data_IF_217020068441
#
_entry.id   IF_217020068441
#
_cell.length_a   1.000
_cell.length_b   1.000
_cell.length_c   1.000
_cell.angle_alpha   90.00
_cell.angle_beta   90.00
_cell.angle_gamma   90.00
#
_symmetry.space_group_name_H-M   'P 1'
#
loop_
_entity.id
_entity.type
_entity.pdbx_description
1 polymer ?
#
# COMPACT_ATOMS: atom_id res chain seq x y z
N UNK A 1 4.66 -44.86 25.86
CA UNK A 1 6.18 -45.20 26.05
C UNK A 1 6.20 -44.90 24.12
N UNK A 2 6.87 -44.07 24.17
CA UNK A 2 7.96 -42.74 24.51
C UNK A 2 7.73 -41.47 24.16
N UNK A 3 7.84 -40.35 24.96
CA UNK A 3 8.02 -38.72 24.87
C UNK A 3 9.22 -38.69 24.33
N UNK A 4 9.17 -37.40 23.69
CA UNK A 4 10.16 -36.94 23.31
C UNK A 4 9.93 -35.21 22.43
N UNK A 5 9.80 -34.49 23.21
CA UNK A 5 10.75 -33.17 23.83
C UNK A 5 11.42 -32.44 23.00
N UNK A 6 10.68 -31.21 22.86
CA UNK A 6 11.32 -29.75 22.49
C UNK A 6 12.70 -29.71 22.92
N UNK A 7 13.68 -29.29 22.38
CA UNK A 7 14.63 -28.55 22.86
C UNK A 7 15.00 -26.92 22.27
N UNK A 8 14.85 -26.30 22.79
CA UNK A 8 15.17 -24.70 22.49
C UNK A 8 16.63 -25.14 23.35
N UNK A 9 17.37 -24.01 22.38
CA UNK A 9 19.32 -24.30 22.61
C UNK A 9 19.36 -22.67 22.82
N UNK A 10 19.13 -22.31 24.05
CA UNK A 10 19.58 -20.45 24.34
C UNK A 10 21.63 -20.53 24.49
N UNK A 11 21.34 -19.28 24.05
CA UNK A 11 23.12 -18.92 24.18
C UNK A 11 23.78 -18.59 25.24
N UNK A 12 24.85 -18.59 25.34
CA UNK A 12 26.14 -18.65 26.44
C UNK A 12 25.86 -16.81 26.40
N UNK A 13 25.91 -16.61 28.29
CA UNK A 13 26.89 -15.42 28.40
C UNK A 13 27.52 -15.65 28.70
N UNK A 14 28.82 -14.61 28.69
CA UNK A 14 30.23 -14.43 29.35
C UNK A 14 30.26 -12.92 29.19
N UNK A 15 30.32 -12.25 30.62
CA UNK A 15 30.79 -11.80 30.73
C UNK A 15 31.64 -10.27 30.50
N UNK A 16 31.61 -9.04 30.89
CA UNK A 16 32.13 -7.69 30.61
C UNK A 16 33.61 -7.72 31.18
N UNK A 17 34.01 -7.02 30.43
CA UNK A 17 35.27 -6.25 31.25
C UNK A 17 36.06 -5.40 30.11
N UNK A 18 35.59 -3.94 30.04
CA UNK A 18 35.78 -2.77 30.16
C UNK A 18 36.55 -2.11 28.53
N UNK A 19 35.43 -1.05 28.44
CA UNK A 19 35.51 0.33 27.77
C UNK A 19 37.53 0.48 27.67
N UNK A 20 37.71 0.75 26.00
CA UNK A 20 38.12 2.17 25.71
C UNK A 20 38.42 1.82 24.15
N UNK A 21 38.19 2.66 23.04
CA UNK A 21 38.20 2.61 21.70
C UNK A 21 37.18 2.74 20.95
N UNK A 22 36.79 4.06 20.71
CA UNK A 22 36.27 4.68 19.46
C UNK A 22 37.15 4.48 18.13
N UNK A 23 37.34 4.22 17.14
CA UNK A 23 37.58 4.07 16.06
C UNK A 23 36.50 3.49 14.85
N UNK A 24 36.58 4.18 14.44
CA UNK A 24 35.16 4.08 12.69
C UNK A 24 35.67 2.96 12.12
N UNK A 25 35.05 1.88 12.31
CA UNK A 25 34.39 1.26 11.28
C UNK A 25 33.76 1.26 10.15
N UNK A 26 33.69 1.96 8.82
CA UNK A 26 32.64 1.62 8.04
C UNK A 26 32.32 0.81 7.78
N UNK A 27 31.04 0.57 7.92
CA UNK A 27 29.98 -0.71 7.16
C UNK A 27 29.67 -0.30 5.45
N UNK A 28 31.23 -1.46 5.25
CA UNK A 28 30.85 -1.75 4.00
C UNK A 28 29.08 -2.52 3.74
N UNK A 29 28.44 -1.42 3.05
CA UNK A 29 27.24 -2.84 2.11
C UNK A 29 28.17 -3.29 1.18
N UNK A 30 28.01 -4.65 1.40
CA UNK A 30 28.06 -5.62 -0.02
C UNK A 30 27.05 -5.73 -0.79
N UNK A 31 27.53 -5.10 -1.92
CA UNK A 31 26.36 -5.05 -2.91
C UNK A 31 26.12 -6.29 -3.27
N UNK A 32 24.74 -6.85 -3.25
CA UNK A 32 24.46 -7.97 -4.12
C UNK A 32 24.51 -8.09 -5.77
N UNK A 33 25.38 -7.95 -6.10
CA UNK A 33 25.48 -8.53 -7.56
C UNK A 33 24.27 -9.20 -8.24
N UNK A 34 23.56 -8.56 -8.90
CA UNK A 34 22.54 -9.11 -9.60
C UNK A 34 23.07 -9.63 -10.71
N UNK A 35 22.53 -11.19 -11.17
CA UNK A 35 22.80 -11.54 -12.13
C UNK A 35 21.98 -10.80 -13.26
N UNK A 36 23.07 -10.73 -14.58
CA UNK A 36 22.70 -9.14 -15.21
C UNK A 36 21.41 -10.47 -16.64
N UNK A 37 22.00 -11.92 -16.47
CA UNK A 37 20.87 -13.00 -17.39
C UNK A 37 19.45 -12.54 -16.72
N UNK A 38 19.16 -12.08 -15.84
CA UNK A 38 18.02 -11.89 -15.28
C UNK A 38 17.21 -10.84 -15.82
N UNK A 39 18.20 -10.25 -16.44
CA UNK A 39 17.44 -8.32 -17.19
C UNK A 39 16.74 -8.60 -18.43
N UNK A 40 16.38 -10.18 -18.39
CA UNK A 40 15.39 -10.26 -20.01
C UNK A 40 13.84 -9.72 -19.43
N UNK A 41 13.09 -8.71 -18.55
CA UNK A 41 11.72 -8.61 -18.14
C UNK A 41 11.80 -7.36 -19.23
N UNK A 42 11.33 -7.40 -20.32
CA UNK A 42 10.91 -6.45 -20.98
C UNK A 42 9.29 -6.16 -21.24
N UNK A 43 8.99 -5.38 -19.86
CA UNK A 43 7.89 -5.31 -19.38
C UNK A 43 6.94 -4.30 -20.81
N UNK A 44 7.17 -3.96 -21.89
CA UNK A 44 7.06 -3.08 -23.22
C UNK A 44 6.39 -4.44 -23.86
N UNK A 45 6.43 -5.76 -24.04
CA UNK A 45 5.81 -6.11 -25.38
C UNK A 45 4.86 -7.61 -24.11
N UNK A 46 4.65 -7.54 -23.10
CA UNK A 46 3.99 -8.24 -21.69
C UNK A 46 2.61 -8.21 -22.38
N UNK A 47 1.95 -9.68 -21.99
CA UNK A 47 0.35 -9.37 -21.64
C UNK A 47 -0.47 -8.34 -20.66
N UNK A 48 1.04 -8.20 -19.65
CA UNK A 48 0.88 -7.27 -18.39
C UNK A 48 0.66 -5.75 -19.22
N UNK A 49 1.48 -5.55 -20.20
CA UNK A 49 1.47 -3.77 -20.93
C UNK A 49 0.13 -3.89 -21.89
N UNK A 50 0.13 -5.13 -21.96
CA UNK A 50 -1.68 -4.96 -22.96
C UNK A 50 -2.88 -4.72 -21.87
N UNK A 51 -2.70 -5.44 -20.59
CA UNK A 51 -4.23 -5.42 -19.59
C UNK A 51 -3.55 -3.87 -19.07
N UNK A 52 -2.80 -3.28 -19.04
CA UNK A 52 -2.30 -2.08 -18.21
C UNK A 52 -2.37 -0.72 -19.08
N UNK A 53 -2.02 -1.22 -20.70
CA UNK A 53 -1.76 -0.27 -21.56
C UNK A 53 -2.36 1.37 -21.76
N UNK A 54 -1.76 2.37 -21.36
CA UNK A 54 -2.24 3.82 -21.14
C UNK A 54 -3.33 4.16 -20.30
N UNK A 55 -2.97 3.01 -19.00
CA UNK A 55 -3.80 3.60 -17.68
C UNK A 55 -2.97 3.90 -16.86
N UNK A 56 -2.94 4.47 -16.30
CA UNK A 56 -1.88 5.00 -14.91
C UNK A 56 -2.08 4.06 -14.17
N UNK A 57 -0.63 4.09 -13.18
CA UNK A 57 -0.07 2.71 -12.60
C UNK A 57 -1.48 2.88 -11.37
N UNK A 58 -1.72 3.73 -10.48
CA UNK A 58 -2.76 3.81 -9.85
C UNK A 58 -3.96 2.70 -9.84
N UNK A 59 -4.56 2.90 -11.15
CA UNK A 59 -5.31 2.21 -11.82
C UNK A 59 -5.81 0.60 -11.78
N UNK A 60 -4.29 0.38 -12.28
CA UNK A 60 -3.98 -1.21 -12.18
C UNK A 60 -3.46 -1.82 -10.62
N UNK A 61 -3.31 -1.04 -9.60
CA UNK A 61 -2.97 -1.46 -8.19
C UNK A 61 -4.50 -1.47 -7.83
N UNK A 62 -4.79 -0.29 -8.11
CA UNK A 62 -6.62 -0.56 -7.17
C UNK A 62 -7.32 -1.73 -8.36
N UNK A 63 -7.07 -2.11 -9.15
CA UNK A 63 -7.48 -3.82 -9.71
C UNK A 63 -7.22 -4.59 -9.32
N UNK A 64 -5.67 -4.95 -8.88
CA UNK A 64 -4.89 -6.02 -8.40
C UNK A 64 -5.59 -6.07 -7.09
N UNK A 65 -5.76 -4.78 -6.03
CA UNK A 65 -5.98 -4.77 -5.32
C UNK A 65 -7.56 -5.58 -4.87
N UNK A 66 -8.14 -5.10 -5.76
CA UNK A 66 -9.97 -5.78 -5.85
C UNK A 66 -9.95 -7.19 -5.94
N UNK A 67 -9.33 -7.46 -6.95
CA UNK A 67 -9.03 -9.00 -7.62
C UNK A 67 -9.43 -10.38 -6.86
N UNK A 68 -8.51 -10.30 -5.92
CA UNK A 68 -8.44 -11.37 -4.68
C UNK A 68 -9.78 -11.43 -4.30
N UNK A 69 -10.36 -9.71 -3.83
CA UNK A 69 -11.13 -9.61 -3.15
C UNK A 69 -12.43 -10.02 -4.07
N UNK A 70 -12.66 -10.02 -5.19
CA UNK A 70 -13.60 -10.46 -5.98
C UNK A 70 -14.14 -11.74 -6.38
N UNK A 71 -12.76 -12.26 -6.19
CA UNK A 71 -12.36 -14.11 -6.24
C UNK A 71 -12.91 -14.61 -5.22
N UNK A 72 -12.67 -14.23 -4.09
CA UNK A 72 -12.61 -15.15 -2.60
C UNK A 72 -11.59 -15.59 -2.33
N UNK A 73 -10.62 -15.51 -2.98
CA UNK A 73 -9.56 -16.16 -2.88
C UNK A 73 -9.17 -15.66 -1.34
N UNK A 74 -8.31 -16.76 -0.81
CA UNK A 74 -7.65 -16.75 0.81
C UNK A 74 -6.75 -15.79 1.07
N UNK A 75 -6.87 -14.94 1.99
CA UNK A 75 -5.88 -14.10 2.87
C UNK A 75 -6.22 -12.47 1.77
N UNK A 76 -7.00 -12.63 0.99
CA UNK A 76 -7.26 -11.18 0.61
C UNK A 76 -7.36 -10.25 1.68
N UNK A 77 -7.02 -8.45 1.45
CA UNK A 77 -7.42 -7.41 2.00
C UNK A 77 -8.84 -6.98 2.40
N UNK A 78 -8.83 -6.56 3.14
CA UNK A 78 -10.35 -5.56 3.94
C UNK A 78 -10.79 -4.32 3.70
N UNK A 79 -10.02 -4.77 1.98
CA UNK A 79 -10.71 -2.93 1.57
C UNK A 79 -11.79 -2.95 0.56
N UNK A 80 -13.15 -2.60 1.29
CA UNK A 80 -14.48 -2.32 1.09
C UNK A 80 -14.83 -1.66 0.28
N UNK A 81 -13.93 -0.48 0.16
CA UNK A 81 -14.00 0.48 -0.84
C UNK A 81 -13.03 1.06 -2.21
N UNK A 82 -12.31 0.21 -2.06
CA UNK A 82 -11.41 0.37 -3.16
C UNK A 82 -12.38 -0.56 -4.59
N UNK A 83 -13.37 -1.26 -4.61
CA UNK A 83 -14.22 -2.08 -5.55
C UNK A 83 -15.17 -0.57 -5.70
N UNK A 84 -16.13 0.16 -5.11
CA UNK A 84 -16.66 1.40 -5.37
C UNK A 84 -15.75 1.95 -6.41
N UNK A 85 -14.33 3.03 -5.39
CA UNK A 85 -13.48 3.47 -6.46
C UNK A 85 -12.99 3.09 -7.94
N UNK A 86 -12.66 1.30 -7.79
CA UNK A 86 -12.48 1.22 -9.45
C UNK A 86 -13.55 1.52 -10.22
N UNK A 87 -15.04 0.74 -9.83
CA UNK A 87 -16.38 0.72 -10.42
C UNK A 87 -16.40 2.33 -11.35
N UNK A 88 -16.16 3.20 -10.63
CA UNK A 88 -16.24 4.88 -10.88
C UNK A 88 -14.88 5.03 -11.71
N UNK A 89 -13.90 4.93 -11.79
CA UNK A 89 -12.84 4.90 -12.85
C UNK A 89 -12.43 4.34 -13.50
N UNK A 90 -13.57 3.07 -13.91
CA UNK A 90 -13.09 1.98 -15.10
C UNK A 90 -14.25 1.18 -14.99
N UNK A 91 -15.45 1.86 -15.46
CA UNK A 91 -16.76 1.19 -15.50
C UNK A 91 -17.14 0.03 -16.55
N UNK A 92 -16.52 0.32 -17.38
CA UNK A 92 -16.54 -0.60 -19.00
C UNK A 92 -15.69 -2.11 -18.57
N UNK A 93 -14.69 -1.78 -17.79
CA UNK A 93 -13.31 -2.99 -17.61
C UNK A 93 -14.64 -3.22 -15.80
N UNK A 94 -14.89 -3.11 -15.18
CA UNK A 94 -15.86 -3.27 -14.21
C UNK A 94 -16.85 -4.06 -13.86
N UNK A 95 -17.65 -3.50 -15.12
CA UNK A 95 -19.12 -4.11 -15.78
C UNK A 95 -18.67 -5.63 -16.41
N UNK A 96 -17.34 -5.67 -17.10
CA UNK A 96 -16.81 -6.48 -17.50
C UNK A 96 -16.65 -7.71 -16.74
N UNK A 97 -15.36 -7.64 -15.31
CA UNK A 97 -15.35 -8.37 -14.31
C UNK A 97 -16.65 -8.69 -13.42
N UNK A 98 -17.30 -7.93 -13.79
CA UNK A 98 -18.70 -8.41 -12.55
C UNK A 98 -19.38 -9.29 -13.45
N UNK A 99 -19.99 -9.17 -14.75
CA UNK A 99 -20.70 -9.58 -15.60
C UNK A 99 -20.69 -10.85 -16.49
N UNK A 100 -19.32 -10.84 -16.90
CA UNK A 100 -18.56 -11.90 -17.42
C UNK A 100 -18.25 -13.37 -16.75
N UNK A 101 -18.70 -14.07 -16.86
CA UNK A 101 -18.27 -15.73 -15.19
C UNK A 101 -16.68 -15.51 -15.77
N UNK A 102 -15.84 -15.71 -16.49
CA UNK A 102 -14.78 -16.12 -16.78
C UNK A 102 -13.62 -14.87 -16.62
N UNK A 103 -14.26 -14.15 -16.47
CA UNK A 103 -13.15 -12.50 -16.94
C UNK A 103 -11.91 -12.47 -15.53
N UNK A 104 -12.89 -12.43 -14.54
CA UNK A 104 -12.05 -12.10 -13.64
C UNK A 104 -10.49 -13.76 -13.00
N UNK A 105 -11.08 -14.24 -13.71
CA UNK A 105 -10.15 -15.69 -13.40
C UNK A 105 -9.18 -15.57 -14.96
N UNK A 106 -9.71 -14.93 -15.89
CA UNK A 106 -8.47 -14.67 -16.86
C UNK A 106 -8.04 -13.82 -16.94
N UNK A 107 -8.02 -12.73 -16.30
CA UNK A 107 -7.46 -11.59 -16.03
C UNK A 107 -6.31 -11.80 -14.56
N UNK A 108 -7.06 -12.71 -13.35
CA UNK A 108 -5.69 -12.95 -12.86
C UNK A 108 -4.80 -14.28 -13.26
N UNK A 109 -5.07 -15.10 -14.44
CA UNK A 109 -4.27 -16.33 -15.19
C UNK A 109 -3.31 -15.09 -16.23
N UNK A 110 -3.93 -13.88 -16.68
CA UNK A 110 -3.09 -13.30 -17.38
C UNK A 110 -1.57 -12.16 -16.31
N UNK A 111 -2.29 -11.33 -15.36
CA UNK A 111 -1.11 -10.99 -14.31
C UNK A 111 -0.28 -11.73 -13.74
N UNK A 112 -0.53 -13.05 -13.11
CA UNK A 112 -0.14 -14.37 -12.51
C UNK A 112 0.67 -15.11 -13.02
N UNK A 113 0.95 -14.88 -14.94
CA UNK A 113 1.48 -15.70 -15.71
C UNK A 113 3.18 -15.93 -15.82
N UNK A 114 3.49 -16.48 -15.79
CA UNK A 114 4.91 -16.74 -15.02
C UNK A 114 6.18 -16.46 -16.50
N UNK A 115 5.61 -15.71 -17.37
CA UNK A 115 5.56 -15.70 -19.16
C UNK A 115 5.70 -13.95 -19.36
N UNK A 116 4.46 -13.53 -19.19
CA UNK A 116 4.37 -12.51 -19.88
C UNK A 116 3.39 -11.73 -18.31
N UNK A 117 3.30 -11.88 -17.29
CA UNK A 117 2.80 -11.53 -16.16
C UNK A 117 3.89 -11.12 -15.12
N UNK A 118 3.47 -11.13 -13.89
CA UNK A 118 4.32 -10.59 -12.47
C UNK A 118 3.78 -12.06 -11.33
N UNK A 119 3.73 -12.72 -11.86
CA UNK A 119 3.74 -13.81 -10.74
C UNK A 119 3.48 -13.44 -9.29
N UNK A 120 2.69 -13.41 -8.20
CA UNK A 120 2.71 -13.10 -6.59
C UNK A 120 2.25 -11.44 -6.97
N UNK A 121 1.85 -10.86 -7.91
CA UNK A 121 1.49 -10.03 -7.76
C UNK A 121 0.11 -9.43 -6.83
N UNK A 122 -0.74 -10.22 -7.05
CA UNK A 122 -2.05 -9.63 -6.40
C UNK A 122 -1.60 -10.39 -4.73
N UNK A 123 -1.31 -11.43 -4.56
CA UNK A 123 -1.02 -11.89 -3.63
C UNK A 123 -0.28 -10.84 -2.86
N UNK A 124 1.03 -10.06 -3.18
CA UNK A 124 1.55 -9.14 -2.88
C UNK A 124 1.18 -7.95 -2.42
N UNK A 125 -0.14 -7.53 -3.37
CA UNK A 125 -0.73 -6.24 -2.74
C UNK A 125 -1.64 -6.34 -1.98
N UNK A 126 -1.96 -7.54 -1.94
CA UNK A 126 -2.81 -8.28 -0.49
C UNK A 126 -2.37 -7.83 0.43
N UNK A 127 -0.67 -8.66 1.06
CA UNK A 127 0.12 -8.53 1.75
C UNK A 127 0.44 -7.19 2.10
N UNK A 128 0.78 -6.46 1.30
CA UNK A 128 1.29 -4.90 1.40
C UNK A 128 0.35 -4.03 2.00
N UNK A 129 -1.30 -4.38 1.50
CA UNK A 129 -2.36 -3.67 1.80
C UNK A 129 -2.40 -4.01 3.53
N UNK A 130 -2.55 -5.68 3.70
CA UNK A 130 -2.73 -5.93 5.69
C UNK A 130 -1.69 -5.63 6.13
N UNK A 131 -0.53 -5.40 5.65
CA UNK A 131 0.57 -5.29 6.55
C UNK A 131 0.47 -3.25 6.56
N UNK A 132 0.75 -2.54 5.82
CA UNK A 132 0.29 -1.21 6.42
C UNK A 132 -0.54 -1.10 7.03
N UNK A 133 -1.90 -1.74 6.80
CA UNK A 133 -3.22 -1.49 7.87
C UNK A 133 -3.03 -2.23 9.15
N UNK A 134 -2.14 -3.13 9.50
CA UNK A 134 -2.02 -3.81 10.67
C UNK A 134 -1.02 -1.94 11.22
N UNK A 135 0.09 -1.94 10.61
CA UNK A 135 0.85 -0.79 11.08
C UNK A 135 0.25 0.54 11.43
N UNK A 136 -0.82 0.97 10.75
CA UNK A 136 -1.42 2.17 11.14
C UNK A 136 -2.79 1.59 12.38
N UNK A 137 -3.21 0.19 12.25
CA UNK A 137 -4.39 -0.17 13.37
C UNK A 137 -3.03 0.06 14.83
N UNK A 138 -2.51 -0.74 14.32
CA UNK A 138 -1.44 -0.79 16.06
C UNK A 138 -0.52 0.56 16.46
N UNK A 139 -0.54 1.53 15.43
CA UNK A 139 -0.62 3.46 15.71
C UNK A 139 -1.43 3.78 16.67
N UNK A 140 -2.61 3.37 15.87
CA UNK A 140 -4.16 4.32 16.42
C UNK A 140 -4.10 3.13 17.96
N UNK A 141 -3.70 2.51 17.78
CA UNK A 141 -3.70 1.33 19.11
C UNK A 141 -2.98 2.08 20.39
N UNK A 142 -1.86 2.63 20.04
CA UNK A 142 -0.73 3.12 20.85
C UNK A 142 -1.20 4.70 21.15
N UNK A 143 -1.79 5.04 20.27
CA UNK A 143 -2.77 6.55 20.80
C UNK A 143 -2.10 7.61 19.68
N UNK A 144 -1.23 7.21 18.57
CA UNK A 144 -1.22 8.28 17.41
C UNK A 144 -2.15 9.53 17.45
N UNK A 145 -2.03 10.51 17.17
CA UNK A 145 -3.14 11.32 16.49
C UNK A 145 -3.28 12.20 15.56
N UNK A 146 -1.85 12.06 14.86
CA UNK A 146 -1.65 12.47 13.00
C UNK A 146 -1.25 11.03 12.30
N UNK A 147 -2.14 10.71 11.24
CA UNK A 147 -1.62 9.92 9.68
C UNK A 147 -1.17 10.42 8.93
N UNK A 148 -0.08 10.37 8.40
CA UNK A 148 0.63 11.15 7.25
C UNK A 148 0.34 9.98 5.88
N UNK A 149 -0.83 9.91 4.92
CA UNK A 149 -0.21 8.97 3.73
C UNK A 149 0.45 10.02 2.82
N UNK A 150 1.91 9.09 2.17
CA UNK A 150 2.17 9.75 1.14
C UNK A 150 2.18 8.91 -0.17
N UNK A 151 1.76 9.85 -1.56
CA UNK A 151 1.83 9.29 -2.85
C UNK A 151 0.20 8.48 -2.47
N UNK A 152 -1.21 9.33 -1.48
CA UNK A 152 -2.02 8.52 -1.36
C UNK A 152 -3.08 7.60 -2.77
N UNK A 153 -2.60 8.04 -3.73
CA UNK A 153 -3.23 7.79 -4.88
C UNK A 153 -4.31 7.24 -4.70
N UNK A 154 -5.00 6.19 -4.84
CA UNK A 154 -6.75 5.89 -4.45
C UNK A 154 -6.62 4.89 -3.25
N UNK A 155 -5.47 5.04 -2.12
CA UNK A 155 -5.30 4.62 -0.58
C UNK A 155 -7.20 4.94 -0.22
N UNK A 156 -7.64 4.09 0.72
CA UNK A 156 -9.08 3.84 1.55
C UNK A 156 -8.66 3.92 2.81
N UNK A 157 -7.67 3.78 2.92
CA UNK A 157 -7.18 3.77 4.67
C UNK A 157 -7.54 5.22 5.37
N UNK A 158 -7.73 6.05 4.55
CA UNK A 158 -8.22 7.15 5.84
C UNK A 158 -10.06 7.38 6.00
N UNK A 159 -10.48 6.68 4.98
CA UNK A 159 -11.88 6.26 4.85
C UNK A 159 -12.73 5.74 5.58
N UNK A 160 -11.62 4.77 6.51
CA UNK A 160 -12.00 2.96 6.69
C UNK A 160 -11.45 2.41 7.95
N UNK A 161 -9.73 3.13 7.95
CA UNK A 161 -9.22 3.22 9.57
C UNK A 161 -9.65 3.89 10.38
N UNK A 162 -9.78 5.56 10.30
CA UNK A 162 -10.12 7.03 10.79
C UNK A 162 -11.22 6.75 12.30
N UNK A 163 -10.45 7.03 12.99
CA UNK A 163 -12.01 6.91 14.33
C UNK A 163 -12.94 7.83 13.96
N UNK A 164 -13.92 6.91 14.19
CA UNK A 164 -15.35 8.11 13.71
C UNK A 164 -15.60 9.24 14.88
N UNK A 165 -15.13 9.24 15.88
CA UNK A 165 -14.85 10.00 17.26
C UNK A 165 -13.76 11.56 16.41
N UNK A 166 -13.06 11.15 15.52
CA UNK A 166 -12.25 12.78 14.93
C UNK A 166 -11.03 13.06 15.64
N UNK A 167 -10.88 12.09 16.77
CA UNK A 167 -9.67 12.35 17.50
C UNK A 167 -8.22 12.19 16.68
N UNK A 168 -8.21 11.41 15.60
CA UNK A 168 -7.25 11.25 15.11
C UNK A 168 -7.30 11.89 13.39
N UNK A 169 -6.46 13.16 13.15
CA UNK A 169 -6.48 13.49 11.39
C UNK A 169 -5.62 12.52 10.83
N UNK A 170 -6.43 12.59 9.44
CA UNK A 170 -5.64 11.97 8.28
C UNK A 170 -5.04 12.98 7.38
N UNK A 171 -3.79 12.89 7.00
CA UNK A 171 -3.17 13.61 5.96
C UNK A 171 -2.72 12.82 4.79
N UNK A 172 -3.48 13.21 3.44
CA UNK A 172 -3.11 12.46 1.97
C UNK A 172 -2.05 13.58 1.60
N UNK A 173 -1.33 13.07 1.03
CA UNK A 173 0.12 13.99 0.46
C UNK A 173 -0.05 13.25 -1.37
N UNK A 174 -0.01 13.81 -2.06
CA UNK A 174 -0.27 13.36 -3.52
C UNK A 174 0.10 14.67 -4.57
N UNK A 175 0.11 14.85 -5.68
CA UNK A 175 0.85 15.34 -6.97
C UNK A 175 -0.87 16.27 -6.90
N UNK A 176 -0.86 17.62 -7.25
CA UNK A 176 -2.35 18.18 -7.15
C UNK A 176 -3.53 17.73 -8.04
N UNK A 177 -2.78 17.65 -8.99
CA UNK A 177 -4.24 16.66 -9.76
C UNK A 177 -4.58 15.42 -9.37
N UNK A 178 -3.90 14.34 -8.95
CA UNK A 178 -4.35 12.84 -8.24
C UNK A 178 -5.03 13.50 -6.55
N UNK A 179 -4.20 14.43 -6.56
CA UNK A 179 -4.82 14.89 -5.13
C UNK A 179 -6.51 15.62 -5.26
N UNK A 180 -7.17 16.00 -5.87
CA UNK A 180 -7.73 16.98 -6.21
C UNK A 180 -8.98 15.58 -6.95
N UNK A 181 -8.68 15.07 -7.59
CA UNK A 181 -9.26 14.17 -8.54
C UNK A 181 -9.70 13.13 -7.31
N UNK A 182 -8.90 12.63 -6.50
CA UNK A 182 -9.20 11.73 -5.68
C UNK A 182 -10.26 12.31 -4.70
N UNK A 183 -10.04 13.53 -4.42
CA UNK A 183 -11.45 14.60 -3.60
C UNK A 183 -12.59 14.35 -3.95
N UNK A 184 -12.86 14.80 -5.31
CA UNK A 184 -13.95 14.67 -6.18
C UNK A 184 -14.30 13.33 -6.41
N UNK A 185 -13.72 12.22 -6.44
CA UNK A 185 -14.19 10.54 -6.37
C UNK A 185 -14.88 10.36 -4.52
N UNK A 186 -13.95 10.72 -3.64
CA UNK A 186 -14.49 10.57 -2.30
C UNK A 186 -15.66 11.28 -2.14
N UNK A 187 -16.07 12.46 -2.34
CA UNK A 187 -17.22 13.04 -2.43
C UNK A 187 -18.55 12.84 -3.32
N UNK A 188 -18.13 12.08 -4.39
CA UNK A 188 -18.87 11.47 -5.82
C UNK A 188 -19.34 9.93 -4.67
N UNK A 189 -18.65 9.82 -4.04
CA UNK A 189 -19.01 8.59 -3.98
C UNK A 189 -19.39 8.03 -2.56
N UNK A 190 -19.43 9.51 -2.27
CA UNK A 190 -19.71 9.32 -0.55
C UNK A 190 -19.29 8.44 0.58
N UNK A 191 -17.75 8.60 0.40
CA UNK A 191 -16.96 7.72 1.05
C UNK A 191 -16.82 7.70 2.72
N UNK A 192 -17.10 8.88 2.77
CA UNK A 192 -17.41 9.73 4.40
C UNK A 192 -18.70 9.82 5.06
N UNK A 193 -19.54 10.17 6.08
CA UNK A 193 -20.74 10.45 6.42
C UNK A 193 -21.04 11.73 5.79
N UNK A 194 -19.74 12.93 6.24
CA UNK A 194 -19.83 14.08 6.01
C UNK A 194 -18.48 14.36 5.33
N UNK A 195 -18.14 15.87 5.27
CA UNK A 195 -17.44 16.63 4.42
C UNK A 195 -16.19 16.79 5.50
N UNK A 196 -16.76 16.67 6.86
CA UNK A 196 -15.62 16.51 8.40
C UNK A 196 -14.82 15.69 8.31
N UNK A 197 -15.23 14.22 7.76
CA UNK A 197 -14.64 13.09 8.20
C UNK A 197 -13.99 12.50 6.87
N UNK A 198 -13.64 13.97 5.84
CA UNK A 198 -12.84 13.73 4.77
C UNK A 198 -11.46 13.91 5.29
N UNK A 199 -10.38 13.21 5.01
CA UNK A 199 -8.38 13.41 5.13
C UNK A 199 -8.53 15.14 5.16
N UNK A 200 -7.88 15.58 5.37
CA UNK A 200 -6.89 16.55 4.85
C UNK A 200 -6.04 16.24 3.68
N UNK A 201 -6.25 17.07 2.52
CA UNK A 201 -6.09 16.51 1.60
C UNK A 201 -4.74 17.53 1.20
N UNK A 202 -3.66 17.63 0.85
CA UNK A 202 -1.96 18.28 0.58
C UNK A 202 -1.85 17.90 -0.85
N UNK A 203 -2.26 18.93 -1.65
CA UNK A 203 -1.32 18.76 -3.29
C UNK A 203 -0.78 19.09 -2.99
N UNK A 204 1.32 18.61 -2.97
CA UNK A 204 2.15 19.30 -3.13
C UNK A 204 2.92 17.96 -4.11
N UNK A 205 3.71 17.92 -4.52
CA UNK A 205 4.76 18.32 -5.22
C UNK A 205 6.09 17.89 -4.39
N UNK A 206 6.33 16.33 -3.74
CA UNK A 206 7.35 16.38 -2.80
C UNK A 206 8.50 15.86 -3.85
N UNK A 207 8.87 15.86 -5.00
CA UNK A 207 10.14 16.44 -5.41
C UNK A 207 10.78 17.52 -5.75
N UNK A 208 9.97 18.48 -5.34
CA UNK A 208 10.31 19.59 -5.24
C UNK A 208 9.91 20.41 -4.15
N UNK A 209 9.00 20.03 -2.98
CA UNK A 209 8.75 20.61 -2.03
C UNK A 209 9.10 19.47 -0.82
N UNK A 210 9.52 19.81 0.34
CA UNK A 210 10.11 19.72 1.91
C UNK A 210 8.48 18.68 2.11
N UNK A 211 8.53 17.78 2.93
CA UNK A 211 6.93 17.26 3.31
C UNK A 211 7.05 18.04 4.65
N UNK A 212 7.80 18.79 5.62
CA UNK A 212 7.20 19.39 6.34
C UNK A 212 6.57 20.77 5.92
N UNK A 213 7.11 21.22 4.88
CA UNK A 213 6.45 22.91 4.31
C UNK A 213 5.11 22.39 3.65
N UNK A 214 4.78 21.11 3.58
CA UNK A 214 3.73 20.96 2.41
C UNK A 214 2.63 20.89 3.30
N UNK A 215 3.05 20.02 4.65
CA UNK A 215 1.96 19.36 6.20
C UNK A 215 1.86 20.61 6.92
N UNK A 216 2.95 21.60 6.99
CA UNK A 216 2.36 23.07 7.89
C UNK A 216 1.25 23.70 8.04
N UNK A 217 1.26 24.35 6.67
CA UNK A 217 -0.21 24.94 6.12
C UNK A 217 -1.21 23.89 6.21
N UNK A 218 -1.20 22.64 6.54
CA UNK A 218 -2.41 21.94 6.61
C UNK A 218 -2.51 21.85 8.18
N UNK A 219 -2.09 22.31 9.06
CA UNK A 219 -2.28 22.15 10.28
C UNK A 219 -1.37 21.01 11.13
N UNK A 220 -0.69 20.34 10.33
CA UNK A 220 0.42 19.30 11.10
C UNK A 220 0.91 19.52 11.87
N UNK A 221 1.17 18.50 12.93
CA UNK A 221 1.83 19.51 14.30
C UNK A 221 2.71 18.26 14.63
N UNK A 222 4.54 18.52 13.77
CA UNK A 222 5.53 17.65 14.17
C UNK A 222 5.83 17.67 15.57
N UNK A 223 4.80 18.16 16.51
CA UNK A 223 5.47 18.07 18.41
C UNK A 223 4.45 17.49 18.75
N UNK A 224 3.52 17.08 17.66
CA UNK A 224 2.09 16.09 18.37
C UNK A 224 2.76 14.93 18.40
N UNK A 225 2.55 13.98 19.39
CA UNK A 225 2.70 12.77 19.62
C UNK A 225 1.14 11.66 19.71
#
# INVERSE_FOLDING_TARGET
MATAMLQVIDAPAATQQREQGQSKAANSVSVVQIDESLQQGSSKVGCLSLATRGQPTNYDMLLFRTLNQALRAPHHNDDFLAAKIRDELIPVRSWWLKNVPWAKYQLRSMVENSRWGVPGCTNFIDARTKWMDAAVKDGLAAGIKQVVLIAAGYDTRAYRLAPADGSVRFFEVDLPDASHRKRALAKKLKLCKDDAALPTYVAADLSVVDLGDALGPAGFNPAQV
#
